data_IF_240339400107
#
_entry.id   IF_240339400107
#
_cell.length_a   1.000
_cell.length_b   1.000
_cell.length_c   1.000
_cell.angle_alpha   90.00
_cell.angle_beta   90.00
_cell.angle_gamma   90.00
#
_symmetry.space_group_name_H-M   'P 1'
#
loop_
_entity.id
_entity.type
_entity.pdbx_description
1 polymer ?
#
# COMPACT_ATOMS: atom_id res chain seq x y z
N UNK A 1 -54.05 -46.64 -27.67
CA UNK A 1 -54.25 -46.97 -29.25
C UNK A 1 -53.77 -45.38 -29.54
N UNK A 2 -52.56 -44.99 -29.87
CA UNK A 2 -52.22 -43.35 -31.16
C UNK A 2 -52.43 -42.47 -30.55
N UNK A 3 -50.72 -41.64 -30.72
CA UNK A 3 -50.22 -40.79 -31.59
C UNK A 3 -50.87 -39.62 -32.25
N UNK A 4 -50.87 -39.12 -32.16
CA UNK A 4 -49.69 -37.77 -32.26
C UNK A 4 -49.94 -36.45 -32.89
N UNK A 5 -49.10 -35.47 -32.84
CA UNK A 5 -48.65 -34.54 -33.52
C UNK A 5 -49.62 -32.83 -33.61
N UNK A 6 -49.15 -31.53 -33.39
CA UNK A 6 -48.22 -30.86 -33.46
C UNK A 6 -48.38 -29.66 -33.60
N UNK A 7 -46.87 -28.81 -33.64
CA UNK A 7 -47.47 -27.05 -33.79
C UNK A 7 -46.63 -26.44 -32.77
N UNK A 8 -45.22 -26.55 -33.25
CA UNK A 8 -44.57 -24.90 -32.55
C UNK A 8 -45.03 -24.14 -33.07
N UNK A 9 -45.24 -22.99 -31.86
CA UNK A 9 -45.26 -21.37 -31.95
C UNK A 9 -43.98 -20.81 -32.09
N UNK A 10 -42.99 -20.25 -32.60
CA UNK A 10 -41.53 -19.64 -32.06
C UNK A 10 -41.73 -18.57 -31.25
N UNK A 11 -41.46 -18.53 -30.13
CA UNK A 11 -41.51 -17.33 -29.42
C UNK A 11 -39.64 -17.17 -29.49
N UNK A 12 -39.66 -15.66 -29.70
CA UNK A 12 -38.63 -14.64 -29.94
C UNK A 12 -38.50 -14.57 -28.33
N UNK A 13 -37.55 -15.06 -27.20
CA UNK A 13 -37.30 -14.78 -26.16
C UNK A 13 -35.66 -13.87 -26.68
N UNK A 14 -36.15 -12.68 -26.07
CA UNK A 14 -34.90 -11.37 -26.10
C UNK A 14 -33.67 -12.12 -25.08
N UNK A 15 -32.78 -12.42 -26.16
CA UNK A 15 -31.63 -11.91 -25.43
C UNK A 15 -31.24 -10.41 -24.95
N UNK A 16 -31.01 -10.29 -23.55
CA UNK A 16 -30.24 -9.30 -22.93
C UNK A 16 -30.31 -9.45 -21.30
N UNK A 17 -28.95 -9.41 -21.39
CA UNK A 17 -28.25 -8.34 -19.70
C UNK A 17 -27.59 -9.85 -19.46
N UNK A 18 -26.60 -10.24 -19.65
CA UNK A 18 -25.42 -10.27 -19.24
C UNK A 18 -24.60 -9.53 -19.54
N UNK A 19 -24.05 -8.71 -18.25
CA UNK A 19 -22.78 -7.42 -18.51
C UNK A 19 -23.30 -6.48 -17.92
N UNK A 20 -23.71 -6.21 -16.67
CA UNK A 20 -23.81 -5.08 -16.10
C UNK A 20 -22.29 -5.20 -14.91
N UNK A 21 -21.76 -4.23 -15.80
CA UNK A 21 -20.38 -4.96 -14.01
C UNK A 21 -20.67 -3.98 -12.83
N UNK A 22 -20.38 -5.36 -11.60
CA UNK A 22 -21.35 -4.62 -10.45
C UNK A 22 -21.12 -3.07 -10.10
N UNK A 23 -21.54 -2.27 -10.11
CA UNK A 23 -21.36 -1.38 -9.36
C UNK A 23 -20.31 -0.56 -8.52
N UNK A 24 -19.42 -0.27 -8.41
CA UNK A 24 -18.32 0.44 -7.02
C UNK A 24 -18.87 1.20 -6.22
N UNK A 25 -19.00 0.32 -5.10
CA UNK A 25 -19.22 0.93 -3.92
C UNK A 25 -18.09 1.65 -2.93
N UNK A 26 -17.91 2.95 -3.06
CA UNK A 26 -16.90 4.01 -2.65
C UNK A 26 -17.07 3.93 -1.22
N UNK A 27 -15.75 3.85 -0.44
CA UNK A 27 -15.84 3.90 0.75
C UNK A 27 -16.73 5.68 1.39
N UNK A 28 -17.21 5.20 2.44
CA UNK A 28 -17.09 6.79 3.41
C UNK A 28 -16.78 7.04 4.31
N UNK A 29 -16.59 8.52 5.13
CA UNK A 29 -16.17 8.96 5.97
C UNK A 29 -16.81 8.81 7.08
N UNK A 30 -18.21 7.52 7.36
CA UNK A 30 -18.75 6.87 8.30
C UNK A 30 -17.93 5.17 9.08
N UNK A 31 -17.04 5.02 7.90
CA UNK A 31 -16.36 4.20 8.07
C UNK A 31 -15.03 4.46 9.01
N UNK A 32 -15.16 3.44 10.08
CA UNK A 32 -13.60 4.31 11.23
C UNK A 32 -12.69 4.34 10.10
N UNK A 33 -12.42 3.14 9.11
CA UNK A 33 -10.68 3.30 8.64
C UNK A 33 -10.89 4.79 7.75
N UNK A 34 -11.53 5.32 7.07
CA UNK A 34 -11.84 6.34 6.64
C UNK A 34 -12.04 7.99 7.61
N UNK A 35 -12.37 7.77 8.80
CA UNK A 35 -13.45 8.42 9.39
C UNK A 35 -12.90 10.19 9.26
N UNK A 36 -11.30 10.44 9.21
CA UNK A 36 -10.33 11.46 9.01
C UNK A 36 -9.60 11.50 7.16
N UNK A 37 -10.15 11.08 6.68
CA UNK A 37 -10.04 11.03 5.14
C UNK A 37 -10.77 12.38 4.46
N UNK A 38 -10.53 12.35 3.15
CA UNK A 38 -10.82 13.33 2.58
C UNK A 38 -11.59 12.63 1.20
N UNK A 39 -11.94 11.41 1.95
CA UNK A 39 -12.28 10.35 0.55
C UNK A 39 -13.95 10.68 -0.05
N UNK A 40 -14.75 10.97 0.99
CA UNK A 40 -15.89 11.76 0.33
C UNK A 40 -15.76 13.23 -0.89
N UNK A 41 -14.60 13.60 -0.89
CA UNK A 41 -14.29 14.43 -2.16
C UNK A 41 -13.53 13.25 -3.38
N UNK A 42 -13.64 12.47 -3.32
CA UNK A 42 -13.03 11.68 -5.03
C UNK A 42 -14.18 11.06 -5.49
N UNK A 43 -14.24 12.01 -6.95
CA UNK A 43 -15.24 11.36 -7.83
C UNK A 43 -14.85 10.81 -8.70
N UNK A 44 -14.79 9.44 -8.80
CA UNK A 44 -14.06 8.59 -9.52
C UNK A 44 -14.67 8.67 -11.43
N UNK A 45 -15.78 9.21 -11.18
CA UNK A 45 -15.99 9.36 -12.66
C UNK A 45 -15.38 10.36 -13.55
N UNK A 46 -14.62 11.48 -12.54
CA UNK A 46 -13.86 12.18 -13.50
C UNK A 46 -12.69 11.69 -14.29
N UNK A 47 -12.45 10.41 -14.01
CA UNK A 47 -11.34 9.95 -14.19
C UNK A 47 -11.62 8.49 -15.19
N UNK A 48 -10.99 8.42 -16.56
CA UNK A 48 -10.45 7.32 -17.05
C UNK A 48 -9.34 6.34 -16.78
N UNK A 49 -9.22 5.03 -17.20
CA UNK A 49 -8.60 4.06 -17.14
C UNK A 49 -7.10 4.67 -18.10
N UNK A 50 -6.01 5.27 -17.27
CA UNK A 50 -4.47 5.55 -17.87
C UNK A 50 -3.47 4.58 -17.32
N UNK A 51 -2.49 5.31 -18.31
CA UNK A 51 -0.78 4.65 -17.70
C UNK A 51 -0.06 5.52 -17.50
N UNK A 52 0.83 5.18 -16.42
CA UNK A 52 2.12 5.80 -16.15
C UNK A 52 3.72 5.50 -17.07
N UNK A 53 4.50 6.15 -17.52
CA UNK A 53 5.30 6.16 -18.09
C UNK A 53 6.52 5.52 -16.90
N UNK A 54 6.90 4.24 -16.73
CA UNK A 54 8.03 3.79 -16.29
C UNK A 54 9.29 3.28 -16.87
N UNK A 55 10.10 3.82 -16.08
CA UNK A 55 11.66 4.00 -16.21
C UNK A 55 12.03 2.39 -15.17
N UNK A 56 12.78 1.85 -15.49
CA UNK A 56 13.67 1.07 -15.06
C UNK A 56 15.32 0.47 -14.85
N UNK A 57 15.96 0.58 -13.78
CA UNK A 57 17.01 0.64 -13.50
C UNK A 57 17.44 -0.24 -12.72
N UNK A 58 18.60 -1.21 -13.22
CA UNK A 58 19.03 -2.60 -12.00
C UNK A 58 18.24 -3.78 -12.51
N UNK A 59 17.08 -3.83 -13.06
CA UNK A 59 16.14 -4.92 -12.90
C UNK A 59 16.79 -6.65 -13.74
N UNK A 60 17.53 -5.81 -14.66
CA UNK A 60 17.78 -6.89 -15.57
C UNK A 60 17.86 -8.56 -15.42
N UNK A 61 18.35 -8.54 -14.24
CA UNK A 61 18.86 -10.34 -14.01
C UNK A 61 17.65 -10.64 -13.14
N UNK A 62 16.62 -10.03 -12.57
CA UNK A 62 15.85 -10.22 -11.23
C UNK A 62 14.32 -10.04 -11.59
N UNK A 63 13.80 -9.23 -13.18
CA UNK A 63 12.25 -8.94 -13.76
C UNK A 63 12.13 -10.65 -14.03
N UNK A 64 11.20 -10.78 -14.21
CA UNK A 64 10.20 -12.06 -14.72
C UNK A 64 8.66 -11.27 -15.70
N UNK A 65 8.53 -11.97 -16.45
CA UNK A 65 7.48 -11.50 -17.05
C UNK A 65 6.05 -12.39 -16.55
N UNK A 66 6.15 -13.17 -15.52
CA UNK A 66 5.25 -13.89 -15.07
C UNK A 66 4.68 -13.19 -14.29
N UNK A 67 3.41 -12.75 -14.14
CA UNK A 67 2.73 -12.35 -12.63
C UNK A 67 2.63 -13.09 -11.16
N UNK A 68 3.18 -12.19 -10.41
CA UNK A 68 3.61 -12.83 -9.08
C UNK A 68 2.82 -12.60 -7.83
N UNK A 69 2.13 -11.60 -8.54
CA UNK A 69 0.33 -11.28 -8.09
C UNK A 69 -0.12 -12.21 -6.75
N UNK A 70 -0.35 -12.14 -5.47
CA UNK A 70 -1.09 -12.80 -4.50
C UNK A 70 0.51 -13.64 -3.81
N UNK A 71 1.43 -13.42 -4.35
CA UNK A 71 2.83 -14.43 -3.00
C UNK A 71 2.81 -13.78 -1.73
N UNK A 72 1.82 -12.60 -1.27
CA UNK A 72 1.99 -12.12 -0.01
C UNK A 72 0.52 -11.66 0.57
N UNK A 73 -0.21 -11.11 -0.38
CA UNK A 73 -1.48 -10.25 -0.11
C UNK A 73 -2.30 -11.78 -0.53
N UNK A 74 -3.47 -11.97 0.63
CA UNK A 74 -4.18 -13.11 0.36
C UNK A 74 -5.35 -12.30 0.37
N UNK A 75 -5.92 -10.70 1.03
CA UNK A 75 -7.36 -10.63 0.89
C UNK A 75 -7.04 -9.04 0.14
N UNK A 76 -7.83 -8.47 -0.76
CA UNK A 76 -7.63 -6.77 -0.82
C UNK A 76 -8.56 -6.02 0.21
N UNK A 77 -7.58 -5.09 1.11
CA UNK A 77 -8.07 -4.45 1.72
C UNK A 77 -9.32 -3.55 1.50
N UNK A 78 -9.56 -3.36 0.41
CA UNK A 78 -10.58 -2.38 0.06
C UNK A 78 -10.34 -2.27 -1.20
N UNK A 79 -11.71 -1.70 -2.12
CA UNK A 79 -12.00 -1.26 -3.48
C UNK A 79 -10.63 -0.99 -4.02
N UNK A 80 -9.60 -0.18 -3.60
CA UNK A 80 -8.83 0.35 -4.56
C UNK A 80 -7.66 -0.58 -4.83
N UNK A 81 -7.41 -1.43 -3.63
CA UNK A 81 -6.58 -2.49 -3.79
C UNK A 81 -7.46 -3.54 -4.95
N UNK A 82 -8.61 -3.93 -4.88
CA UNK A 82 -9.33 -4.33 -5.89
C UNK A 82 -9.24 -3.91 -7.26
N UNK A 83 -9.94 -2.62 -7.40
CA UNK A 83 -9.52 -1.84 -8.91
C UNK A 83 -7.64 -1.61 -9.39
N UNK A 84 -7.03 -2.14 -8.47
CA UNK A 84 -5.63 -2.30 -8.88
C UNK A 84 -5.11 -3.68 -9.60
N UNK A 85 -5.93 -4.49 -8.39
CA UNK A 85 -5.90 -5.89 -9.07
C UNK A 85 -6.49 -6.39 -10.50
N UNK A 86 -7.60 -5.59 -10.81
CA UNK A 86 -7.85 -5.41 -12.06
C UNK A 86 -7.53 -5.06 -13.01
N UNK A 87 -6.42 -3.83 -12.59
CA UNK A 87 -6.17 -3.33 -13.86
C UNK A 87 -4.63 -2.99 -14.06
N UNK A 88 -4.19 -3.73 -13.12
CA UNK A 88 -2.53 -3.32 -12.93
C UNK A 88 -1.58 -3.46 -14.01
N UNK A 89 -0.60 -2.30 -13.96
CA UNK A 89 0.67 -2.58 -14.72
C UNK A 89 1.40 -3.12 -14.10
N UNK A 90 2.02 -4.55 -13.85
CA UNK A 90 2.72 -5.44 -12.91
C UNK A 90 4.21 -5.09 -13.31
N UNK A 91 4.70 -4.94 -12.54
CA UNK A 91 6.46 -5.18 -12.67
C UNK A 91 6.26 -6.54 -11.12
N UNK A 92 7.11 -7.77 -11.48
CA UNK A 92 7.27 -8.63 -10.78
C UNK A 92 9.18 -8.53 -10.89
N UNK A 93 9.72 -8.41 -10.00
CA UNK A 93 11.04 -9.08 -9.66
C UNK A 93 10.92 -10.17 -8.71
N UNK A 94 11.56 -11.07 -9.55
CA UNK A 94 12.24 -12.56 -8.40
C UNK A 94 13.50 -12.48 -7.99
N UNK A 95 13.75 -12.51 -6.61
CA UNK A 95 15.10 -12.40 -6.39
C UNK A 95 15.86 -14.20 -6.08
N UNK A 96 16.39 -14.73 -6.68
CA UNK A 96 16.82 -16.17 -6.68
C UNK A 96 17.30 -16.45 -5.42
N UNK A 97 17.50 -17.92 -4.73
CA UNK A 97 17.69 -18.01 -3.41
C UNK A 97 19.30 -18.23 -3.62
N UNK A 98 19.68 -17.50 -2.37
CA UNK A 98 21.09 -16.77 -2.38
C UNK A 98 21.89 -15.79 -2.97
N UNK A 99 20.97 -15.23 -3.81
CA UNK A 99 21.28 -13.79 -4.27
C UNK A 99 21.15 -13.02 -4.13
N UNK A 100 22.39 -12.06 -3.43
CA UNK A 100 22.95 -10.74 -3.19
C UNK A 100 22.39 -9.65 -4.45
N UNK A 101 21.38 -8.67 -4.63
CA UNK A 101 21.42 -7.46 -5.58
C UNK A 101 22.33 -6.44 -4.75
N UNK A 102 23.83 -6.30 -5.80
CA UNK A 102 24.75 -4.83 -4.77
C UNK A 102 23.88 -3.59 -5.14
N UNK A 103 23.57 -3.67 -6.07
CA UNK A 103 23.10 -2.15 -6.47
C UNK A 103 21.47 -1.84 -6.41
N UNK A 104 21.36 -0.73 -5.98
CA UNK A 104 19.70 -0.59 -5.91
C UNK A 104 19.04 -0.57 -7.67
N UNK A 105 17.54 -1.07 -7.22
CA UNK A 105 16.87 -1.54 -8.18
C UNK A 105 16.10 -0.28 -8.18
N UNK A 106 15.89 0.84 -9.26
CA UNK A 106 15.15 2.13 -9.29
C UNK A 106 14.06 1.57 -10.62
N UNK A 107 13.01 2.12 -9.98
CA UNK A 107 11.59 2.26 -10.62
C UNK A 107 11.29 3.48 -10.82
N UNK A 108 10.97 4.27 -11.51
CA UNK A 108 10.24 5.29 -11.77
C UNK A 108 9.17 5.77 -12.51
N UNK A 109 8.03 5.92 -11.27
CA UNK A 109 6.76 6.36 -12.53
C UNK A 109 6.41 7.28 -13.05
N UNK A 110 6.14 7.72 -14.15
CA UNK A 110 6.15 9.48 -14.73
C UNK A 110 4.51 9.48 -15.23
N UNK A 111 3.75 10.41 -14.06
CA UNK A 111 2.06 10.39 -14.55
C UNK A 111 2.30 11.83 -15.17
N UNK A 112 1.91 11.92 -16.83
CA UNK A 112 2.19 13.36 -17.51
C UNK A 112 0.46 13.42 -17.81
N UNK A 113 -0.38 12.44 -17.85
CA UNK A 113 -1.36 12.90 -18.16
C UNK A 113 -2.59 13.34 -17.12
N UNK A 114 -3.71 14.23 -17.43
CA UNK A 114 -4.71 14.49 -16.58
C UNK A 114 -6.20 13.25 -16.68
N UNK A 115 -6.78 13.61 -15.73
CA UNK A 115 -8.04 13.05 -15.75
C UNK A 115 -8.01 11.09 -16.41
N UNK A 116 -6.52 10.77 -15.63
CA UNK A 116 -6.24 9.39 -15.62
C UNK A 116 -5.92 9.13 -14.18
N UNK A 117 -7.52 7.39 -13.94
CA UNK A 117 -6.17 7.10 -12.86
C UNK A 117 -5.46 5.60 -13.19
N UNK A 118 -4.42 5.63 -13.15
CA UNK A 118 -3.70 4.76 -13.17
C UNK A 118 -2.77 3.83 -12.09
N UNK A 119 -2.68 2.71 -12.30
CA UNK A 119 -2.69 1.43 -11.44
C UNK A 119 -1.38 0.64 -11.25
N UNK A 120 -0.14 1.03 -10.72
CA UNK A 120 1.12 0.32 -10.98
C UNK A 120 1.04 -0.35 -9.74
N UNK A 121 1.58 -1.53 -10.54
CA UNK A 121 1.72 -2.34 -9.34
C UNK A 121 3.10 -3.29 -9.04
N UNK A 122 3.63 -3.26 -8.19
CA UNK A 122 4.97 -3.85 -8.07
C UNK A 122 4.62 -5.01 -6.89
N UNK A 123 5.95 -6.34 -7.54
CA UNK A 123 5.70 -7.04 -6.85
C UNK A 123 7.44 -8.27 -6.63
N UNK A 124 7.55 -7.75 -5.44
CA UNK A 124 9.28 -8.15 -4.79
C UNK A 124 8.86 -9.68 -4.25
N UNK A 125 9.14 -10.97 -4.77
CA UNK A 125 9.67 -11.98 -4.32
C UNK A 125 11.07 -12.47 -4.39
N UNK A 126 11.27 -12.35 -3.22
CA UNK A 126 12.23 -12.55 -2.86
C UNK A 126 12.88 -14.43 -1.77
N UNK A 127 13.43 -15.08 -2.51
CA UNK A 127 13.56 -16.30 -2.10
C UNK A 127 14.75 -16.71 -1.07
N UNK A 128 14.89 -17.82 -0.63
CA UNK A 128 16.03 -17.70 0.71
C UNK A 128 17.04 -17.21 0.66
N UNK A 129 17.54 -16.83 1.68
CA UNK A 129 18.94 -16.01 1.46
C UNK A 129 19.14 -15.55 0.51
N UNK A 130 18.50 -14.88 -0.35
CA UNK A 130 18.38 -13.36 -1.29
C UNK A 130 18.47 -11.72 -0.49
N UNK A 131 18.53 -11.14 -0.98
CA UNK A 131 18.82 -9.81 -0.76
C UNK A 131 18.79 -8.42 -1.77
N UNK A 132 18.12 -7.89 -1.86
CA UNK A 132 17.27 -6.64 -2.66
C UNK A 132 17.44 -5.83 -2.16
N UNK A 133 17.57 -3.97 -2.71
CA UNK A 133 17.59 -2.82 -2.13
C UNK A 133 16.62 -2.06 -3.69
N UNK A 134 15.32 -1.94 -3.20
CA UNK A 134 14.51 -1.58 -4.31
C UNK A 134 13.78 -0.26 -4.16
N UNK A 135 13.88 1.23 -4.65
CA UNK A 135 13.76 2.43 -4.35
C UNK A 135 12.47 2.37 -5.68
N UNK A 136 11.27 3.16 -5.35
CA UNK A 136 10.14 3.42 -6.40
C UNK A 136 10.24 4.55 -6.13
N UNK A 137 9.71 5.17 -7.16
CA UNK A 137 9.61 7.13 -7.56
C UNK A 137 8.13 7.27 -8.03
N UNK A 138 7.24 8.30 -7.32
CA UNK A 138 6.12 8.53 -8.50
C UNK A 138 6.24 10.14 -8.28
N UNK A 139 6.11 10.68 -9.66
CA UNK A 139 6.58 11.76 -10.11
C UNK A 139 5.16 12.26 -11.41
N UNK A 140 4.68 13.58 -10.83
CA UNK A 140 3.88 14.46 -11.79
C UNK A 140 4.41 15.74 -11.46
N UNK A 141 3.63 16.89 -12.37
CA UNK A 141 3.53 18.30 -12.36
C UNK A 141 2.55 18.57 -11.89
N UNK A 142 2.69 19.61 -11.22
CA UNK A 142 1.56 20.35 -10.72
C UNK A 142 0.16 20.62 -11.13
N UNK A 143 0.06 20.85 -12.40
CA UNK A 143 -0.88 20.88 -13.31
C UNK A 143 -1.82 19.64 -13.74
N UNK A 144 -1.01 18.35 -13.17
CA UNK A 144 -1.99 17.30 -13.08
C UNK A 144 -3.07 16.61 -12.00
N UNK A 145 -3.99 16.71 -12.65
CA UNK A 145 -5.25 16.54 -11.80
C UNK A 145 -5.57 15.21 -12.44
N UNK A 146 -5.11 14.18 -11.77
CA UNK A 146 -5.53 12.39 -11.68
C UNK A 146 -5.39 11.93 -10.12
N UNK A 147 -5.55 10.50 -10.26
CA UNK A 147 -5.28 9.59 -9.45
C UNK A 147 -4.38 8.54 -9.57
N UNK A 148 -3.58 8.32 -8.94
CA UNK A 148 -2.53 6.76 -8.69
C UNK A 148 -3.03 6.08 -7.55
N UNK A 149 -3.23 4.53 -7.59
CA UNK A 149 -3.86 3.92 -7.25
C UNK A 149 -2.43 2.36 -7.10
N UNK A 150 -1.10 2.80 -6.30
CA UNK A 150 -0.27 1.80 -6.24
C UNK A 150 -0.60 0.81 -5.49
N UNK A 151 0.32 -0.28 -5.73
CA UNK A 151 0.39 -1.79 -5.06
C UNK A 151 1.47 -2.11 -4.82
N UNK A 152 1.80 -2.16 -3.39
CA UNK A 152 2.95 -3.21 -3.35
C UNK A 152 2.86 -4.33 -3.01
N UNK A 153 3.59 -4.96 -3.11
CA UNK A 153 3.64 -6.97 -2.61
C UNK A 153 4.82 -7.48 -2.22
N UNK A 154 4.93 -7.82 -1.15
CA UNK A 154 6.68 -8.40 -1.11
C UNK A 154 6.22 -9.77 -0.24
N UNK A 155 7.05 -10.89 -0.86
CA UNK A 155 7.45 -11.57 -0.23
C UNK A 155 8.96 -11.86 0.54
N UNK A 156 9.14 -11.85 1.83
CA UNK A 156 10.49 -12.43 1.84
C UNK A 156 10.63 -13.68 2.60
N UNK A 157 10.97 -14.86 2.04
CA UNK A 157 11.34 -16.35 2.41
C UNK A 157 12.46 -16.03 3.32
N UNK A 158 12.86 -17.24 3.90
CA UNK A 158 13.36 -17.39 5.27
C UNK A 158 15.04 -16.56 4.46
N UNK A 159 15.60 -16.01 5.60
CA UNK A 159 16.19 -15.37 5.67
C UNK A 159 16.83 -14.47 5.15
N UNK A 160 15.77 -14.17 3.90
CA UNK A 160 15.85 -12.78 3.09
C UNK A 160 16.13 -11.46 3.45
N UNK A 161 16.37 -10.52 2.57
CA UNK A 161 16.23 -9.67 3.22
C UNK A 161 15.86 -8.37 1.81
N UNK A 162 14.89 -8.11 2.42
CA UNK A 162 14.02 -7.14 1.29
C UNK A 162 14.24 -5.66 2.27
N UNK A 163 15.05 -4.19 1.09
CA UNK A 163 14.81 -2.68 1.71
C UNK A 163 13.96 -2.39 0.44
N UNK A 164 12.82 -1.72 0.96
CA UNK A 164 12.38 -1.23 -0.10
C UNK A 164 11.89 0.24 0.21
N UNK A 165 11.87 1.51 -0.47
CA UNK A 165 11.93 2.92 -0.31
C UNK A 165 11.04 3.38 -1.44
N UNK A 166 9.83 3.65 -1.08
CA UNK A 166 9.10 4.85 -1.93
C UNK A 166 9.01 6.42 -1.74
N UNK A 167 9.50 6.83 -3.08
CA UNK A 167 9.29 8.30 -2.66
C UNK A 167 7.71 8.70 -3.57
N UNK A 168 7.21 9.59 -2.44
CA UNK A 168 6.21 10.22 -3.23
C UNK A 168 6.45 11.69 -3.58
N UNK A 169 6.49 12.04 -4.99
CA UNK A 169 6.67 13.74 -5.44
C UNK A 169 5.82 14.12 -6.97
N UNK A 170 4.18 13.22 -6.41
CA UNK A 170 3.43 13.70 -7.19
C UNK A 170 2.69 15.13 -7.30
N UNK A 171 2.45 15.78 -8.39
CA UNK A 171 2.36 17.01 -8.33
C UNK A 171 0.74 17.36 -7.45
N UNK A 172 0.61 19.06 -6.84
CA UNK A 172 -0.07 19.43 -5.82
C UNK A 172 -1.45 18.92 -6.08
N UNK A 173 -1.58 18.93 -7.51
CA UNK A 173 -3.81 18.92 -7.98
C UNK A 173 -3.57 16.85 -8.05
N UNK A 174 -2.74 15.99 -7.98
CA UNK A 174 -2.63 14.20 -8.16
C UNK A 174 -3.61 13.84 -6.64
N UNK A 175 -4.21 13.25 -7.04
CA UNK A 175 -4.45 11.65 -5.72
C UNK A 175 -3.30 10.87 -5.30
N UNK A 176 -3.04 10.55 -4.53
CA UNK A 176 -2.13 9.09 -4.41
C UNK A 176 -3.35 8.12 -2.87
N UNK A 177 -3.76 7.25 -3.12
CA UNK A 177 -4.46 6.35 -2.71
C UNK A 177 -4.01 4.65 -2.56
N UNK A 178 -2.84 4.41 -1.80
CA UNK A 178 -2.04 3.56 -1.96
C UNK A 178 -2.06 1.87 -0.99
N UNK A 179 -1.58 1.07 -1.48
CA UNK A 179 -1.55 -0.02 -0.81
C UNK A 179 0.13 -0.64 -0.72
N UNK A 180 0.08 -0.95 0.79
CA UNK A 180 1.62 -1.98 0.69
C UNK A 180 1.74 -2.93 1.52
N UNK A 181 2.04 -3.72 0.96
CA UNK A 181 2.09 -5.58 1.98
C UNK A 181 3.02 -6.07 1.90
N UNK A 182 3.99 -6.61 3.26
CA UNK A 182 4.75 -7.48 3.12
C UNK A 182 4.89 -8.59 3.64
N UNK A 183 5.05 -9.97 3.80
CA UNK A 183 4.82 -11.06 4.47
C UNK A 183 6.17 -11.87 4.70
N UNK A 184 6.50 -11.99 5.64
CA UNK A 184 8.04 -11.93 6.03
C UNK A 184 7.73 -13.39 7.09
N UNK A 185 8.70 -14.35 6.32
CA UNK A 185 9.13 -15.49 6.61
C UNK A 185 10.22 -15.92 7.69
N UNK A 186 10.82 -17.31 8.05
CA UNK A 186 11.68 -17.22 8.88
C UNK A 186 13.09 -16.71 8.88
N UNK A 187 12.97 -15.96 10.12
CA UNK A 187 14.49 -14.79 10.23
C UNK A 187 15.06 -14.39 9.21
N UNK A 188 13.79 -13.85 8.39
CA UNK A 188 13.25 -12.39 7.02
C UNK A 188 13.59 -11.33 7.44
N UNK A 189 14.43 -10.56 7.00
CA UNK A 189 14.04 -9.35 7.40
C UNK A 189 13.66 -7.83 6.10
N UNK A 190 12.49 -7.69 6.64
CA UNK A 190 12.08 -6.08 5.78
C UNK A 190 12.03 -4.96 6.18
N UNK A 191 12.86 -4.10 5.61
CA UNK A 191 12.44 -2.74 5.71
C UNK A 191 11.42 -1.56 4.78
N UNK A 192 10.52 -1.39 5.13
CA UNK A 192 9.39 -0.44 3.99
C UNK A 192 9.43 1.27 4.53
N UNK A 193 10.35 1.97 3.97
CA UNK A 193 11.17 3.48 3.62
C UNK A 193 10.21 4.05 2.68
N UNK A 194 9.06 4.95 3.37
CA UNK A 194 8.74 6.24 2.73
C UNK A 194 9.15 7.57 2.57
N UNK A 195 8.83 8.13 1.69
CA UNK A 195 9.54 9.73 2.01
C UNK A 195 7.93 10.20 1.05
N UNK A 196 7.02 11.05 1.86
CA UNK A 196 6.19 11.65 1.45
C UNK A 196 6.16 13.19 0.71
N UNK A 197 6.05 13.81 -0.38
CA UNK A 197 6.80 15.05 -0.45
C UNK A 197 5.46 15.56 -1.30
N UNK A 198 4.77 14.83 -1.88
CA UNK A 198 3.69 15.16 -3.25
C UNK A 198 2.32 15.20 -2.76
N UNK A 199 1.48 15.52 -3.74
CA UNK A 199 0.18 15.19 -3.84
C UNK A 199 -1.09 16.25 -2.93
N UNK A 200 -1.68 16.26 -3.72
CA UNK A 200 -2.83 17.05 -2.97
C UNK A 200 -3.66 16.02 -2.03
N UNK A 201 -3.83 14.77 -1.98
CA UNK A 201 -4.53 13.51 -0.99
C UNK A 201 -3.11 12.87 -1.08
N UNK A 202 -2.11 12.24 -0.33
CA UNK A 202 -1.80 10.78 -0.41
C UNK A 202 -1.95 10.08 0.80
N UNK A 203 -2.67 9.06 0.68
CA UNK A 203 -3.07 8.23 1.58
C UNK A 203 -2.02 7.14 1.30
N UNK A 204 -1.50 6.04 2.25
CA UNK A 204 -0.68 4.93 2.34
C UNK A 204 -1.12 3.92 3.34
N UNK A 205 -1.68 2.61 2.81
CA UNK A 205 -2.40 1.86 3.75
C UNK A 205 -0.69 1.08 3.61
N UNK A 206 -0.39 0.38 4.66
CA UNK A 206 1.07 -0.36 4.54
C UNK A 206 1.09 -1.23 5.67
N UNK A 207 1.44 -2.55 5.41
CA UNK A 207 0.75 -4.04 6.34
C UNK A 207 2.31 -4.33 6.52
N UNK A 208 2.99 -5.11 7.58
CA UNK A 208 3.68 -5.91 7.39
C UNK A 208 3.37 -7.31 7.96
N UNK A 209 3.44 -8.44 7.55
CA UNK A 209 2.88 -9.68 8.43
C UNK A 209 4.11 -10.67 8.61
N UNK A 210 4.52 -10.72 10.15
CA UNK A 210 5.40 -11.58 10.39
C UNK A 210 5.46 -13.22 10.75
N UNK A 211 5.19 -13.57 9.22
CA UNK A 211 4.71 -14.95 9.09
C UNK A 211 4.61 -16.31 10.05
N UNK A 212 6.43 -16.27 9.79
CA UNK A 212 6.97 -17.41 10.69
C UNK A 212 8.20 -16.72 11.71
N UNK A 213 8.76 -17.74 12.85
CA UNK A 213 9.57 -17.46 13.54
C UNK A 213 10.65 -16.45 13.45
N UNK A 214 10.98 -15.40 14.20
CA UNK A 214 12.26 -14.88 13.94
C UNK A 214 12.62 -13.68 13.01
N UNK A 215 11.05 -13.67 12.24
CA UNK A 215 10.93 -12.56 11.25
C UNK A 215 10.97 -11.41 11.63
N UNK A 216 11.78 -10.17 11.21
CA UNK A 216 11.93 -8.75 11.83
C UNK A 216 11.30 -8.10 10.27
N UNK A 217 10.74 -6.48 11.00
CA UNK A 217 10.26 -5.61 10.05
C UNK A 217 10.67 -4.30 10.48
N UNK A 218 10.80 -3.20 9.49
CA UNK A 218 10.67 -2.07 9.83
C UNK A 218 9.96 -1.23 8.31
N UNK A 219 9.02 -0.29 9.54
CA UNK A 219 8.35 0.86 8.89
C UNK A 219 9.12 2.39 9.23
N UNK A 220 9.68 3.33 8.16
CA UNK A 220 10.24 4.32 8.58
C UNK A 220 9.28 5.58 7.88
N UNK A 221 9.20 6.57 8.35
CA UNK A 221 8.86 7.63 7.41
C UNK A 221 9.60 8.42 7.36
N UNK A 222 9.47 9.46 6.80
CA UNK A 222 9.56 11.26 6.61
C UNK A 222 8.54 11.52 5.68
N UNK A 223 8.36 12.55 6.30
CA UNK A 223 6.99 13.67 5.59
C UNK A 223 6.99 15.08 5.60
N UNK A 224 6.19 15.45 4.87
CA UNK A 224 6.27 17.19 4.82
C UNK A 224 5.13 17.25 3.53
N UNK A 225 4.03 18.39 4.64
CA UNK A 225 2.52 19.07 3.69
C UNK A 225 2.79 20.08 3.79
N UNK A 226 2.38 21.03 2.78
CA UNK A 226 2.66 22.62 2.89
C UNK A 226 1.21 23.02 1.80
N UNK A 227 0.39 24.08 1.99
CA UNK A 227 -0.61 24.42 1.67
C UNK A 227 -2.07 24.27 2.17
N UNK A 228 -2.53 23.28 1.30
CA UNK A 228 -3.69 22.55 1.78
C UNK A 228 -3.67 21.00 1.49
N UNK A 229 -2.08 20.37 1.41
CA UNK A 229 -1.84 18.89 1.04
C UNK A 229 -2.25 17.86 2.56
N UNK A 230 -2.63 16.59 2.08
CA UNK A 230 -3.20 16.08 3.31
C UNK A 230 -2.38 14.53 3.00
N UNK A 231 -1.92 14.56 4.25
CA UNK A 231 -0.41 12.93 3.77
C UNK A 231 -1.90 11.82 5.17
N UNK A 232 -1.74 10.71 4.70
CA UNK A 232 -3.02 10.03 5.80
C UNK A 232 -1.53 8.57 5.54
N UNK A 233 -1.46 8.07 6.98
CA UNK A 233 -0.48 6.67 6.80
C UNK A 233 -1.46 6.09 7.14
N UNK A 234 -1.84 4.54 7.06
CA UNK A 234 -2.29 3.30 7.95
C UNK A 234 -1.26 2.60 8.32
N UNK A 235 -1.05 1.77 9.40
CA UNK A 235 0.01 1.19 8.99
C UNK A 235 -0.16 -0.10 10.24
N UNK A 236 -0.29 -1.38 9.95
CA UNK A 236 -0.54 -2.26 10.18
C UNK A 236 0.58 -3.32 10.64
N UNK A 237 1.13 -4.05 11.96
CA UNK A 237 2.13 -4.58 12.17
C UNK A 237 1.45 -5.75 13.21
N UNK A 238 1.50 -7.22 12.31
CA UNK A 238 0.98 -8.57 12.70
C UNK A 238 2.06 -9.44 12.76
N UNK A 239 1.73 -9.97 14.26
CA UNK A 239 3.17 -10.59 13.96
C UNK A 239 2.36 -11.99 14.54
N UNK A 240 2.61 -13.22 13.59
CA UNK A 240 1.83 -14.20 13.70
C UNK A 240 2.56 -15.35 14.16
N UNK A 241 3.58 -15.25 14.68
CA UNK A 241 4.81 -16.02 14.87
C UNK A 241 5.57 -15.42 16.19
N UNK A 242 6.21 -16.44 16.76
CA UNK A 242 6.85 -16.58 18.41
C UNK A 242 8.48 -15.83 18.03
N UNK A 243 8.90 -14.94 18.65
CA UNK A 243 10.12 -14.26 18.24
C UNK A 243 10.21 -13.62 17.26
N UNK A 244 9.15 -12.51 17.01
CA UNK A 244 9.08 -11.69 15.71
C UNK A 244 9.24 -10.45 16.13
N UNK A 245 10.04 -9.30 15.54
CA UNK A 245 10.49 -8.46 15.72
C UNK A 245 9.95 -7.21 14.70
N UNK A 246 9.36 -5.82 15.35
CA UNK A 246 9.07 -5.07 14.43
C UNK A 246 9.11 -3.44 15.07
N UNK A 247 9.48 -2.43 14.17
CA UNK A 247 9.81 -1.47 14.68
C UNK A 247 9.03 -0.23 13.49
N UNK A 248 8.27 0.77 14.07
CA UNK A 248 7.98 2.02 13.29
C UNK A 248 8.59 3.01 13.64
N UNK A 249 8.92 3.58 13.21
CA UNK A 249 9.25 5.31 13.24
C UNK A 249 8.88 6.31 11.81
N UNK A 250 7.88 6.69 12.22
CA UNK A 250 7.52 7.61 11.43
C UNK A 250 7.67 9.48 12.02
N UNK A 251 8.07 10.10 10.75
CA UNK A 251 8.02 12.04 11.40
C UNK A 251 7.74 12.27 10.44
N UNK A 252 6.87 13.30 10.85
CA UNK A 252 6.41 14.35 9.70
C UNK A 252 6.35 15.89 10.34
N UNK A 253 5.92 16.99 9.17
CA UNK A 253 6.35 18.07 9.31
C UNK A 253 5.38 18.72 8.20
N UNK A 254 4.12 19.62 8.89
CA UNK A 254 2.95 20.21 8.43
C UNK A 254 2.86 21.86 8.63
N UNK A 255 2.91 22.36 7.53
CA UNK A 255 2.66 23.85 7.46
C UNK A 255 1.20 24.17 6.63
N UNK A 256 1.26 26.00 6.74
CA UNK A 256 0.42 26.67 6.31
C UNK A 256 -1.18 25.81 6.92
N UNK A 257 -2.11 25.20 6.44
CA UNK A 257 -3.59 24.75 6.46
C UNK A 257 -3.55 23.01 5.88
N UNK A 258 -1.96 22.50 5.87
CA UNK A 258 -1.96 21.11 5.52
C UNK A 258 -1.79 20.10 6.70
N UNK A 259 -2.30 18.91 6.27
CA UNK A 259 -2.78 17.86 7.39
C UNK A 259 -2.08 16.40 7.07
N UNK A 260 -1.64 16.01 8.07
CA UNK A 260 -1.64 15.06 8.54
C UNK A 260 -1.90 13.67 9.65
N UNK A 261 -2.69 12.72 9.05
CA UNK A 261 -3.17 11.57 9.87
C UNK A 261 -2.48 10.46 9.49
N UNK A 262 -1.98 10.19 11.13
CA UNK A 262 -1.69 8.50 11.29
C UNK A 262 -2.37 8.05 12.10
N UNK A 263 -2.69 6.55 11.76
CA UNK A 263 -3.31 5.79 12.56
C UNK A 263 -2.23 4.59 12.22
N UNK A 264 -1.97 3.72 13.47
CA UNK A 264 -1.07 2.30 14.08
C UNK A 264 -1.99 1.53 14.14
N UNK A 265 -1.46 0.01 13.90
CA UNK A 265 -1.76 -1.06 14.89
C UNK A 265 -1.20 -2.12 15.00
N UNK A 266 -0.52 -2.13 16.28
CA UNK A 266 0.20 -3.64 15.98
C UNK A 266 -0.83 -4.42 16.76
N UNK A 267 -0.78 -5.85 16.12
CA UNK A 267 -1.26 -6.73 16.28
C UNK A 267 -0.70 -7.94 16.78
N UNK A 268 -0.43 -8.41 17.77
CA UNK A 268 0.23 -9.58 18.45
C UNK A 268 -0.71 -10.78 18.52
N UNK A 269 -0.51 -12.25 17.53
CA UNK A 269 -1.76 -13.25 17.86
C UNK A 269 -1.53 -13.94 19.29
N UNK A 270 -2.22 -14.94 19.41
CA UNK A 270 -2.19 -15.78 20.38
C UNK A 270 -0.95 -16.47 20.87
N UNK A 271 -0.14 -16.84 19.15
CA UNK A 271 0.90 -17.50 18.89
C UNK A 271 1.87 -16.97 19.00
N UNK A 272 2.37 -15.93 18.93
CA UNK A 272 3.25 -14.96 18.83
C UNK A 272 4.01 -14.60 20.06
N UNK A 273 4.38 -15.39 21.05
CA UNK A 273 5.13 -15.32 22.54
C UNK A 273 6.37 -14.70 21.68
N UNK A 274 7.06 -14.01 23.11
CA UNK A 274 8.62 -13.67 23.04
C UNK A 274 8.43 -12.07 21.43
N UNK A 275 7.60 -12.34 21.17
CA UNK A 275 7.39 -11.12 19.67
C UNK A 275 7.66 -9.46 20.77
N UNK A 276 8.45 -9.02 19.83
CA UNK A 276 8.91 -7.14 20.42
C UNK A 276 8.19 -6.27 18.95
N UNK A 277 7.50 -5.23 19.76
CA UNK A 277 6.63 -4.73 18.54
C UNK A 277 6.59 -3.25 19.70
N UNK A 278 7.22 -2.06 18.46
CA UNK A 278 7.32 -0.64 18.59
C UNK A 278 6.86 0.08 17.64
N UNK A 279 6.01 1.39 18.37
CA UNK A 279 5.75 2.25 17.04
C UNK A 279 5.97 3.42 17.88
N UNK A 280 6.44 4.71 16.69
CA UNK A 280 6.98 5.99 17.41
C UNK A 280 6.56 6.72 16.02
N UNK A 281 5.31 7.95 16.11
CA UNK A 281 5.08 9.01 15.10
C UNK A 281 4.76 10.39 15.95
N UNK A 282 5.60 11.43 15.06
CA UNK A 282 6.29 12.39 15.74
C UNK A 282 5.94 13.52 14.76
N UNK A 283 4.85 14.85 15.12
CA UNK A 283 4.99 15.36 13.79
C UNK A 283 5.08 17.14 14.46
N UNK A 284 5.36 17.81 13.95
CA UNK A 284 5.25 19.35 14.17
C UNK A 284 4.30 19.66 13.50
N UNK A 285 3.82 20.60 13.90
CA UNK A 285 2.83 22.04 13.53
C UNK A 285 3.44 22.85 13.36
N UNK A 286 3.51 23.36 12.35
CA UNK A 286 4.89 24.68 11.35
C UNK A 286 3.91 25.96 11.60
N UNK A 287 2.88 25.95 11.73
CA UNK A 287 1.50 27.23 11.61
C UNK A 287 0.39 26.71 12.59
N UNK A 288 -0.25 27.98 12.41
CA UNK A 288 -1.91 27.71 13.12
C UNK A 288 -2.64 26.87 12.22
N UNK A 289 -2.70 27.34 11.59
CA UNK A 289 -3.70 26.32 10.86
C UNK A 289 -3.35 25.02 9.98
N UNK A 290 -2.21 24.66 10.51
CA UNK A 290 -1.87 22.96 10.30
C UNK A 290 -1.91 22.07 11.14
N UNK A 291 -2.44 21.13 10.91
CA UNK A 291 -3.00 19.97 11.71
C UNK A 291 -2.71 18.78 11.56
N UNK A 292 -2.18 17.97 12.44
CA UNK A 292 -1.72 16.48 12.64
C UNK A 292 -2.64 15.81 13.78
N UNK A 293 -2.74 14.48 13.31
CA UNK A 293 -3.54 13.62 14.14
C UNK A 293 -2.90 12.44 13.97
N UNK A 294 -3.31 11.75 15.30
CA UNK A 294 -1.88 10.68 15.63
C UNK A 294 -3.09 9.67 16.24
N UNK A 295 -2.91 8.84 15.88
CA UNK A 295 -3.61 7.71 16.98
C UNK A 295 -3.15 5.92 16.79
N UNK A 296 -2.15 5.56 17.65
CA UNK A 296 -1.57 4.41 17.97
C UNK A 296 -2.39 3.86 18.83
N UNK A 297 -2.43 2.21 18.05
CA UNK A 297 -3.45 0.71 18.89
C UNK A 297 -2.61 -0.10 18.84
N UNK A 298 -3.19 -0.78 19.99
CA UNK A 298 -2.43 -2.12 20.58
C UNK A 298 -3.35 -3.32 20.55
N UNK A 299 -2.72 -4.10 19.67
CA UNK A 299 -4.19 -5.43 20.04
C UNK A 299 -3.80 -6.66 19.93
N UNK A 300 -3.09 -6.67 21.86
CA UNK A 300 -2.29 -8.26 21.96
C UNK A 300 -2.92 -9.43 22.72
N UNK A 301 -3.00 -10.31 22.00
CA UNK A 301 -3.52 -11.85 22.87
C UNK A 301 -2.61 -12.44 23.07
N UNK A 302 -1.64 -12.53 23.67
CA UNK A 302 -0.45 -13.12 24.26
C UNK A 302 0.41 -12.60 25.14
N UNK A 303 0.63 -12.77 26.48
CA UNK A 303 1.65 -12.26 27.48
C UNK A 303 2.55 -12.36 27.34
N UNK A 304 3.48 -12.61 26.75
CA UNK A 304 5.19 -12.77 26.63
C UNK A 304 5.37 -11.81 25.66
N UNK A 305 5.30 -10.62 25.91
CA UNK A 305 5.38 -9.91 24.54
C UNK A 305 6.26 -8.27 25.25
N UNK A 306 6.96 -7.69 24.56
CA UNK A 306 7.38 -6.07 24.51
C UNK A 306 7.04 -5.17 23.58
N UNK A 307 5.57 -4.53 23.71
CA UNK A 307 5.44 -3.80 22.84
C UNK A 307 5.13 -2.17 23.69
N UNK A 308 5.32 -1.38 22.77
CA UNK A 308 5.11 0.43 23.28
C UNK A 308 4.34 0.97 22.10
N UNK A 309 4.23 1.69 22.29
CA UNK A 309 4.09 3.50 21.10
C UNK A 309 4.23 4.63 22.20
N UNK A 310 4.54 5.23 21.01
CA UNK A 310 4.56 6.71 21.03
C UNK A 310 3.90 7.83 20.27
N UNK A 311 3.40 8.94 20.63
CA UNK A 311 2.99 9.47 19.84
C UNK A 311 2.97 11.05 20.14
N UNK A 312 3.84 12.24 19.68
CA UNK A 312 3.77 13.13 19.79
C UNK A 312 3.87 14.50 18.72
N UNK A 313 2.73 15.34 19.19
CA UNK A 313 2.64 16.90 17.93
C UNK A 313 3.20 17.55 18.80
N UNK A 314 3.87 18.30 18.15
CA UNK A 314 4.55 19.96 18.68
C UNK A 314 4.53 20.70 17.81
N UNK A 315 3.92 22.03 18.69
CA UNK A 315 4.62 23.04 17.34
C UNK A 315 5.38 23.59 17.63
N UNK A 316 6.24 24.17 16.56
CA UNK A 316 7.52 25.46 16.66
C UNK A 316 6.93 26.87 17.26
#
# INVERSE_FOLDING_TARGET
MQSAVGGAARSHKKRNNMNATPAIVMPSTDEEIWRYSRIAELDMSAYTHGHMRTETVGADSVRVTESLAGVAMVTNPDIFAELNGAHADTISLRIPKGVAIEDAIHIVHHLDASNVVAYPRLVIDAEENSEVTVIETFISDDSIHSLVVPVLEVRAAKSARVNYLTINQLGLNTWQIGHQQSAGYRDSTTRLSTVALGGDYARMRTEVRLVEQGASAQQVALYFAGGTQMHDFRTLQIHEAPRTHSDLLFKGAVRDTARSVYTGLIHIKPNAAHSQAFQTNRNLTLSEGAWAESVPNLEIETNEVKCSHASTVGSV
#
